data_IF_245997439339
#
_entry.id   IF_245997439339
#
_cell.length_a   1.000
_cell.length_b   1.000
_cell.length_c   1.000
_cell.angle_alpha   90.00
_cell.angle_beta   90.00
_cell.angle_gamma   90.00
#
_symmetry.space_group_name_H-M   'P 1'
#
loop_
_entity.id
_entity.type
_entity.pdbx_description
1 polymer ?
#
# COMPACT_ATOMS: atom_id res chain seq x y z
N UNK A 1 -24.62 -28.90 37.55
CA UNK A 1 -24.69 -28.16 36.17
C UNK A 1 -24.91 -26.53 36.20
N UNK A 2 -25.29 -25.79 37.53
CA UNK A 2 -25.50 -24.39 37.79
C UNK A 2 -23.82 -23.48 37.43
N UNK A 3 -22.97 -23.66 37.94
CA UNK A 3 -21.76 -23.32 38.36
C UNK A 3 -20.78 -22.80 36.48
N UNK A 4 -20.89 -23.71 35.75
CA UNK A 4 -20.81 -23.38 34.25
C UNK A 4 -21.34 -22.38 33.69
N UNK A 5 -22.29 -22.04 34.16
CA UNK A 5 -23.17 -21.31 33.08
C UNK A 5 -22.82 -19.90 33.78
N UNK A 6 -22.78 -19.72 35.08
CA UNK A 6 -22.71 -18.32 35.41
C UNK A 6 -20.92 -17.99 35.35
N UNK A 7 -19.98 -18.45 34.81
CA UNK A 7 -18.65 -18.31 34.21
C UNK A 7 -18.77 -17.51 32.54
N UNK A 8 -19.57 -18.72 31.98
CA UNK A 8 -20.03 -18.53 30.70
C UNK A 8 -20.66 -16.93 30.05
N UNK A 9 -21.77 -16.57 31.28
CA UNK A 9 -22.31 -15.29 31.12
C UNK A 9 -21.17 -14.18 31.71
N UNK A 10 -20.79 -14.14 32.43
CA UNK A 10 -19.68 -13.60 32.97
C UNK A 10 -18.58 -13.02 31.91
N UNK A 11 -18.04 -14.01 31.39
CA UNK A 11 -17.12 -13.91 30.79
C UNK A 11 -17.65 -12.90 29.07
N UNK A 12 -18.76 -13.50 28.45
CA UNK A 12 -19.52 -13.13 27.38
C UNK A 12 -20.00 -11.80 27.60
N UNK A 13 -20.20 -11.37 29.06
CA UNK A 13 -20.78 -9.63 29.24
C UNK A 13 -19.65 -8.87 29.47
N UNK A 14 -18.28 -9.25 29.48
CA UNK A 14 -17.15 -8.75 29.85
C UNK A 14 -16.50 -8.20 28.33
N UNK A 15 -16.88 -9.71 27.80
CA UNK A 15 -16.17 -9.47 26.07
C UNK A 15 -17.03 -8.17 25.61
N UNK A 16 -18.52 -8.36 25.84
CA UNK A 16 -19.49 -6.68 25.25
C UNK A 16 -18.77 -5.61 26.03
N UNK A 17 -18.72 -5.73 27.02
CA UNK A 17 -17.67 -4.31 27.94
C UNK A 17 -16.77 -3.79 27.59
N UNK A 18 -15.93 -4.60 27.55
CA UNK A 18 -14.54 -4.41 26.66
C UNK A 18 -14.80 -4.17 25.33
N UNK A 19 -15.64 -4.53 24.54
CA UNK A 19 -15.79 -4.36 22.71
C UNK A 19 -16.39 -3.08 22.78
N UNK A 20 -17.27 -2.53 23.55
CA UNK A 20 -17.96 -1.18 23.79
C UNK A 20 -17.20 -0.18 24.35
N UNK A 21 -16.44 -0.38 25.47
CA UNK A 21 -15.47 0.61 25.86
C UNK A 21 -13.93 0.69 24.43
N UNK A 22 -13.65 0.01 23.44
CA UNK A 22 -13.22 -0.05 22.49
C UNK A 22 -13.56 0.63 21.16
N UNK A 23 -14.86 0.37 21.70
CA UNK A 23 -15.34 1.21 20.39
C UNK A 23 -15.91 3.05 21.00
N UNK A 24 -16.10 2.59 22.13
CA UNK A 24 -16.33 4.52 22.45
C UNK A 24 -15.02 5.58 22.29
N UNK A 25 -13.95 4.44 23.12
CA UNK A 25 -12.75 5.28 22.86
C UNK A 25 -12.27 5.19 21.24
N UNK A 26 -12.89 4.64 20.45
CA UNK A 26 -12.28 4.84 19.12
C UNK A 26 -13.18 6.15 18.26
N UNK A 27 -14.38 6.05 19.21
CA UNK A 27 -15.52 7.09 18.39
C UNK A 27 -15.45 8.73 19.31
N UNK A 28 -14.69 8.61 20.43
CA UNK A 28 -14.36 9.75 20.98
C UNK A 28 -13.00 10.74 21.04
N UNK A 29 -11.90 9.42 20.51
CA UNK A 29 -10.38 9.73 19.68
C UNK A 29 -10.79 10.27 18.33
N UNK A 30 -11.77 9.21 17.53
CA UNK A 30 -12.24 10.27 16.19
C UNK A 30 -12.75 11.85 16.10
N UNK A 31 -13.59 11.89 17.45
CA UNK A 31 -14.20 13.02 17.40
C UNK A 31 -13.97 14.34 18.28
N UNK A 32 -12.73 13.80 18.75
CA UNK A 32 -11.72 14.89 18.64
C UNK A 32 -10.85 15.02 17.94
N UNK A 33 -10.57 14.28 17.05
CA UNK A 33 -9.50 14.61 15.97
C UNK A 33 -10.15 15.10 15.01
N UNK A 34 -11.31 14.78 14.75
CA UNK A 34 -12.03 16.03 13.73
C UNK A 34 -12.32 17.54 14.25
N UNK A 35 -11.70 17.90 15.69
CA UNK A 35 -11.97 19.11 15.99
C UNK A 35 -10.69 19.66 16.29
N UNK A 36 -9.21 18.92 16.05
CA UNK A 36 -7.89 19.39 16.55
C UNK A 36 -7.13 19.17 15.09
N UNK A 37 -7.80 18.50 14.09
CA UNK A 37 -7.35 18.25 12.84
C UNK A 37 -6.20 19.29 11.32
N UNK A 38 -6.08 19.88 11.85
CA UNK A 38 -5.65 21.37 10.99
C UNK A 38 -5.05 21.74 12.01
N UNK A 39 -3.52 21.35 11.62
CA UNK A 39 -2.03 21.89 11.43
C UNK A 39 -0.93 21.32 10.81
N UNK A 40 -0.72 20.00 11.76
CA UNK A 40 0.51 19.77 11.16
C UNK A 40 0.49 18.18 10.66
N UNK A 41 1.02 18.24 9.49
CA UNK A 41 1.66 15.96 9.04
C UNK A 41 1.90 15.43 10.17
N UNK A 42 3.45 16.49 10.76
CA UNK A 42 3.88 15.55 12.10
C UNK A 42 3.19 14.89 12.91
N UNK A 43 1.95 15.09 13.25
CA UNK A 43 1.31 14.68 14.30
C UNK A 43 0.97 13.30 13.93
N UNK A 44 0.26 12.91 12.12
CA UNK A 44 0.02 11.91 11.46
C UNK A 44 1.02 10.63 11.93
N UNK A 45 2.21 11.31 11.61
CA UNK A 45 3.28 9.64 12.03
C UNK A 45 3.58 9.32 13.69
N UNK A 46 3.35 10.34 14.25
CA UNK A 46 3.42 9.97 15.89
C UNK A 46 2.00 9.54 16.17
N UNK A 47 1.03 9.84 15.74
CA UNK A 47 -0.54 8.63 16.05
C UNK A 47 -0.62 7.92 15.64
N UNK A 48 -0.25 7.38 14.04
CA UNK A 48 -0.24 6.52 13.44
C UNK A 48 1.00 5.32 14.38
N UNK A 49 2.33 5.96 15.26
CA UNK A 49 3.05 5.23 15.70
C UNK A 49 2.60 4.61 17.08
N UNK A 50 1.41 5.61 17.65
CA UNK A 50 1.18 5.75 18.96
C UNK A 50 -0.53 4.14 18.96
N UNK A 51 -0.94 4.14 17.41
CA UNK A 51 -2.06 3.23 17.02
C UNK A 51 -1.69 1.97 16.89
N UNK A 52 -0.72 2.01 16.36
CA UNK A 52 0.59 0.35 16.12
C UNK A 52 0.95 -0.18 17.00
N UNK A 53 1.67 0.50 18.21
CA UNK A 53 1.73 0.48 19.71
C UNK A 53 0.46 -0.25 20.19
N UNK A 54 -0.78 0.56 20.59
CA UNK A 54 -2.08 -0.03 21.10
C UNK A 54 -2.42 -1.44 20.57
N UNK A 55 -2.22 -1.21 19.24
CA UNK A 55 -2.41 -3.27 18.55
C UNK A 55 -1.52 -3.86 19.01
N UNK A 56 -0.11 -3.61 19.11
CA UNK A 56 0.82 -4.82 19.46
C UNK A 56 0.27 -5.13 21.03
N UNK A 57 0.40 -4.34 22.09
CA UNK A 57 -0.35 -4.70 23.23
C UNK A 57 -1.50 -5.56 23.37
N UNK A 58 -2.39 -4.99 22.56
CA UNK A 58 -3.84 -5.97 22.74
C UNK A 58 -3.58 -7.17 22.03
N UNK A 59 -2.84 -7.33 21.36
CA UNK A 59 -2.23 -8.56 20.77
C UNK A 59 -0.99 -9.84 21.52
N UNK A 60 -0.28 -9.00 22.00
CA UNK A 60 0.72 -9.23 23.40
C UNK A 60 -0.35 -10.07 24.39
N UNK A 61 -1.30 -9.02 25.07
CA UNK A 61 -1.99 -9.55 26.00
C UNK A 61 -3.05 -10.97 25.65
N UNK A 62 -3.31 -10.94 24.46
CA UNK A 62 -4.09 -11.83 24.03
C UNK A 62 -2.72 -13.23 23.90
N UNK A 63 -1.92 -12.91 23.47
CA UNK A 63 -0.46 -14.21 23.09
C UNK A 63 -0.31 -14.64 24.46
N UNK A 64 0.16 -13.72 25.28
CA UNK A 64 0.12 -13.98 27.07
C UNK A 64 -0.74 -14.82 26.89
N UNK A 65 -1.96 -14.51 27.07
CA UNK A 65 -3.11 -15.31 28.02
C UNK A 65 -3.26 -16.81 27.19
N UNK A 66 -2.60 -17.20 26.00
CA UNK A 66 -2.59 -18.48 25.53
C UNK A 66 -1.59 -19.17 25.44
N UNK A 67 0.08 -18.61 26.26
CA UNK A 67 0.61 -19.13 26.25
C UNK A 67 0.97 -20.37 26.43
N UNK A 68 0.13 -20.89 27.48
CA UNK A 68 0.21 -22.60 27.17
C UNK A 68 -0.12 -23.56 26.19
N UNK A 69 -0.34 -22.82 24.80
CA UNK A 69 -0.56 -23.41 23.26
C UNK A 69 0.91 -23.36 23.12
N UNK A 70 1.60 -22.27 22.81
CA UNK A 70 1.94 -21.78 21.88
C UNK A 70 3.80 -22.67 22.22
N UNK A 71 4.72 -23.23 21.36
CA UNK A 71 5.76 -23.92 21.82
C UNK A 71 6.71 -22.69 22.44
N UNK A 72 7.69 -22.53 23.00
CA UNK A 72 8.57 -21.65 23.26
C UNK A 72 9.58 -21.10 22.19
N UNK A 73 9.76 -21.99 21.37
CA UNK A 73 10.33 -20.89 20.12
C UNK A 73 9.41 -20.34 19.30
N UNK A 74 8.13 -20.53 18.95
CA UNK A 74 6.82 -19.51 18.54
C UNK A 74 6.81 -18.77 19.43
N UNK A 75 6.73 -18.34 20.84
CA UNK A 75 6.96 -16.97 21.98
C UNK A 75 8.16 -16.80 21.74
N UNK A 76 9.58 -17.04 21.40
CA UNK A 76 10.38 -16.36 21.65
C UNK A 76 10.37 -15.23 20.21
N UNK A 77 10.32 -15.86 19.19
CA UNK A 77 10.21 -15.18 17.93
C UNK A 77 9.18 -13.94 17.42
N UNK A 78 8.17 -14.26 18.76
CA UNK A 78 6.83 -12.95 18.59
C UNK A 78 7.27 -11.62 19.59
N UNK A 79 7.90 -12.39 20.71
CA UNK A 79 8.83 -11.30 21.62
C UNK A 79 9.83 -10.76 20.83
N UNK A 80 10.47 -11.43 20.22
CA UNK A 80 11.89 -10.65 19.44
C UNK A 80 11.17 -9.68 18.51
N UNK A 81 9.96 -10.02 17.62
CA UNK A 81 9.36 -9.17 16.68
C UNK A 81 8.47 -8.09 17.38
N UNK A 82 8.32 -7.91 18.31
CA UNK A 82 7.78 -6.98 19.24
C UNK A 82 8.87 -6.00 19.40
N UNK A 83 9.87 -6.50 20.20
CA UNK A 83 10.92 -6.00 20.44
C UNK A 83 11.09 -4.92 19.30
N UNK A 84 11.84 -5.81 18.14
CA UNK A 84 11.98 -5.26 17.00
C UNK A 84 11.06 -3.93 16.73
N UNK A 85 10.49 -3.89 16.28
CA UNK A 85 9.33 -3.03 16.29
C UNK A 85 9.01 -1.44 16.97
N UNK A 86 8.92 -2.32 17.76
CA UNK A 86 9.24 -1.26 19.51
C UNK A 86 10.34 -0.25 19.17
N UNK A 87 11.61 -0.73 18.97
CA UNK A 87 12.83 -0.09 18.81
C UNK A 87 12.70 0.85 17.53
N UNK A 88 12.13 0.12 16.14
CA UNK A 88 12.40 0.84 15.17
C UNK A 88 11.37 1.89 15.30
N UNK A 89 10.11 1.87 15.93
CA UNK A 89 9.56 2.98 16.27
C UNK A 89 9.43 4.04 16.95
N UNK A 90 10.58 4.08 17.94
CA UNK A 90 11.03 4.90 19.08
C UNK A 90 11.96 5.17 17.99
N UNK A 91 12.85 4.96 16.97
CA UNK A 91 13.88 5.80 16.17
C UNK A 91 12.89 6.27 15.39
N UNK A 92 12.21 5.44 14.69
CA UNK A 92 11.11 6.97 13.93
C UNK A 92 10.99 8.14 14.32
N UNK A 93 10.41 7.88 16.08
CA UNK A 93 9.74 8.76 16.58
C UNK A 93 11.11 9.82 16.85
N UNK A 94 12.45 9.81 17.08
CA UNK A 94 13.43 10.53 17.18
C UNK A 94 13.56 10.69 16.32
N UNK A 95 13.82 10.07 15.26
CA UNK A 95 14.82 10.91 13.56
C UNK A 95 13.19 11.57 13.16
N UNK A 96 12.25 11.35 12.85
CA UNK A 96 11.42 12.50 12.52
C UNK A 96 11.19 13.47 12.99
N UNK A 97 11.14 14.48 13.82
CA UNK A 97 11.34 15.65 14.58
C UNK A 97 12.88 16.29 13.93
N UNK A 98 13.72 15.85 13.65
CA UNK A 98 14.63 16.13 13.46
C UNK A 98 15.19 16.42 11.61
N UNK A 99 13.96 16.12 10.92
CA UNK A 99 14.48 16.67 9.20
C UNK A 99 13.71 17.72 9.05
N UNK A 100 15.16 18.51 9.00
CA UNK A 100 14.75 20.02 8.56
C UNK A 100 14.28 20.47 7.62
N UNK A 101 13.44 20.87 7.26
CA UNK A 101 13.18 21.60 6.10
C UNK A 101 14.12 21.86 5.19
N UNK A 102 14.38 21.20 3.94
CA UNK A 102 15.56 21.77 3.55
C UNK A 102 15.85 23.19 3.07
N UNK A 103 16.23 23.92 3.19
CA UNK A 103 16.71 25.18 2.80
C UNK A 103 17.08 25.16 1.87
N UNK A 104 16.23 25.62 0.57
CA UNK A 104 17.04 25.86 -1.11
C UNK A 104 16.72 24.43 -2.00
N UNK A 105 15.68 24.56 -2.27
CA UNK A 105 15.14 23.41 -3.91
C UNK A 105 15.60 24.91 -4.57
N UNK A 106 16.31 24.61 -5.22
CA UNK A 106 16.85 25.04 -5.84
C UNK A 106 16.68 24.29 -7.46
N UNK A 107 15.47 24.25 -7.89
CA UNK A 107 15.16 23.09 -9.40
C UNK A 107 16.46 23.45 -9.99
N UNK A 108 17.09 22.10 -9.99
CA UNK A 108 18.55 21.47 -10.83
C UNK A 108 17.72 21.80 -12.37
N UNK A 109 17.51 23.28 -12.72
CA UNK A 109 18.05 23.19 -14.08
C UNK A 109 18.63 22.24 -14.74
N UNK A 110 17.73 21.16 -15.16
CA UNK A 110 18.63 20.37 -16.09
C UNK A 110 19.38 21.03 -17.18
N UNK A 111 20.55 20.71 -16.97
CA UNK A 111 21.32 21.49 -18.14
C UNK A 111 20.40 21.19 -19.42
N UNK A 112 20.01 22.10 -19.66
CA UNK A 112 19.51 22.32 -21.29
C UNK A 112 20.44 22.19 -21.92
N UNK A 113 21.11 20.78 -22.68
CA UNK A 113 21.59 19.93 -23.31
C UNK A 113 20.99 20.77 -24.72
N UNK A 114 21.47 21.93 -24.74
CA UNK A 114 20.94 22.61 -25.99
C UNK A 114 21.47 21.80 -27.26
N UNK A 115 20.00 21.45 -27.80
CA UNK A 115 19.65 20.50 -28.68
C UNK A 115 19.57 21.52 -29.97
N UNK A 116 20.91 21.62 -29.97
CA UNK A 116 21.40 23.03 -31.36
C UNK A 116 22.44 22.56 -31.76
N UNK A 117 23.16 21.72 -31.27
CA UNK A 117 24.83 21.07 -32.02
C UNK A 117 24.88 19.78 -32.08
N UNK A 118 24.37 19.33 -33.16
CA UNK A 118 24.90 18.26 -33.65
C UNK A 118 26.26 17.48 -32.94
N UNK A 119 25.77 16.03 -32.67
CA UNK A 119 26.11 15.02 -32.28
C UNK A 119 25.01 13.51 -32.88
N UNK A 120 25.11 13.59 -34.16
CA UNK A 120 24.72 12.31 -34.97
C UNK A 120 25.30 10.89 -34.42
N UNK A 121 25.00 10.68 -33.16
CA UNK A 121 25.45 9.20 -32.67
C UNK A 121 24.12 8.35 -32.43
N UNK A 122 24.16 7.59 -33.79
CA UNK A 122 23.38 6.27 -34.13
C UNK A 122 22.64 5.55 -33.14
N UNK A 123 21.19 5.88 -33.02
CA UNK A 123 20.84 4.80 -32.04
C UNK A 123 19.38 5.72 -32.01
N UNK A 124 18.08 5.69 -32.32
CA UNK A 124 17.17 6.17 -32.33
C UNK A 124 16.41 6.54 -30.73
N UNK A 125 15.96 7.49 -30.72
CA UNK A 125 15.54 8.13 -29.50
C UNK A 125 14.26 6.88 -28.83
N UNK A 126 14.62 5.70 -28.72
CA UNK A 126 13.62 5.03 -28.53
C UNK A 126 12.50 4.95 -26.98
N UNK A 127 11.77 5.85 -27.25
CA UNK A 127 10.40 6.09 -26.33
C UNK A 127 10.33 4.35 -25.97
N UNK A 128 10.00 4.13 -24.75
CA UNK A 128 9.45 2.99 -24.01
C UNK A 128 8.43 2.40 -24.71
N UNK A 129 8.54 0.90 -24.94
CA UNK A 129 7.57 0.38 -25.80
C UNK A 129 6.18 -0.01 -25.09
N UNK A 130 6.11 0.01 -23.55
CA UNK A 130 4.77 -0.02 -22.99
C UNK A 130 3.94 0.95 -23.59
N UNK A 131 4.37 2.09 -24.15
CA UNK A 131 3.08 3.40 -24.81
C UNK A 131 2.88 2.53 -25.90
N UNK A 132 3.26 1.64 -26.50
CA UNK A 132 2.74 1.20 -28.18
C UNK A 132 2.24 -0.52 -28.01
N UNK A 133 2.50 -0.85 -26.58
CA UNK A 133 2.01 -2.04 -26.32
C UNK A 133 0.53 -2.49 -26.54
N UNK A 134 0.23 -3.39 -26.86
CA UNK A 134 -1.76 -3.89 -26.83
C UNK A 134 -1.64 -4.31 -24.89
N UNK A 135 -2.89 -3.85 -24.94
CA UNK A 135 -3.21 -3.81 -23.13
C UNK A 135 -3.00 -5.68 -22.56
N UNK A 136 -3.04 -6.22 -23.63
CA UNK A 136 -2.45 -7.68 -23.06
C UNK A 136 -0.98 -7.81 -22.95
N UNK A 137 0.18 -7.01 -23.95
CA UNK A 137 1.13 -7.15 -23.25
C UNK A 137 1.69 -6.11 -22.39
N UNK A 138 1.30 -5.30 -22.05
CA UNK A 138 0.88 -4.11 -20.71
C UNK A 138 0.77 -4.82 -19.79
N UNK A 139 0.00 -5.68 -19.66
CA UNK A 139 -0.56 -6.52 -18.60
C UNK A 139 0.62 -7.86 -17.81
N UNK A 140 0.62 -8.35 -18.99
CA UNK A 140 1.74 -9.39 -19.24
C UNK A 140 2.99 -9.14 -18.67
N UNK A 141 3.63 -7.88 -19.21
CA UNK A 141 4.74 -7.24 -19.47
C UNK A 141 5.88 -7.83 -20.63
N UNK A 142 4.92 -8.49 -21.43
CA UNK A 142 5.80 -8.64 -22.47
C UNK A 142 6.36 -7.62 -23.46
N UNK A 143 6.25 -6.72 -23.42
CA UNK A 143 7.24 -5.35 -23.86
C UNK A 143 8.66 -5.38 -23.31
N UNK A 144 8.44 -6.19 -21.84
CA UNK A 144 9.90 -5.92 -20.95
C UNK A 144 10.64 -7.30 -21.58
N UNK A 145 10.51 -8.39 -21.71
CA UNK A 145 10.95 -9.30 -22.77
C UNK A 145 12.29 -9.15 -23.87
N UNK A 146 12.39 -8.17 -24.72
CA UNK A 146 13.13 -8.21 -25.63
C UNK A 146 14.54 -7.47 -24.90
N UNK A 147 13.85 -6.68 -24.05
CA UNK A 147 15.44 -5.83 -22.78
C UNK A 147 15.67 -7.24 -21.97
N UNK A 148 14.96 -8.27 -21.11
CA UNK A 148 15.75 -9.51 -20.68
C UNK A 148 16.34 -10.30 -21.38
N UNK A 149 15.74 -10.74 -22.72
CA UNK A 149 16.88 -11.60 -23.60
C UNK A 149 18.34 -10.80 -23.73
N UNK A 150 18.17 -9.67 -23.62
CA UNK A 150 19.48 -8.85 -24.44
C UNK A 150 20.19 -8.97 -23.11
N UNK A 151 19.44 -8.83 -21.85
CA UNK A 151 20.53 -8.89 -20.22
C UNK A 151 20.83 -10.18 -20.47
N UNK A 152 20.35 -11.35 -21.24
CA UNK A 152 20.51 -12.51 -20.87
C UNK A 152 21.81 -13.09 -21.57
N UNK A 153 22.16 -12.31 -22.31
CA UNK A 153 23.26 -12.87 -23.59
C UNK A 153 24.28 -11.72 -23.64
N UNK A 154 24.50 -10.33 -23.05
CA UNK A 154 25.00 -9.22 -22.77
C UNK A 154 24.46 -8.36 -21.76
N UNK A 155 26.00 -8.06 -20.63
CA UNK A 155 25.29 -6.88 -20.21
C UNK A 155 25.06 -5.81 -20.34
N UNK A 156 23.64 -5.23 -19.81
CA UNK A 156 22.84 -4.34 -20.21
C UNK A 156 23.66 -2.88 -19.90
N UNK A 157 23.97 -1.62 -20.75
CA UNK A 157 24.26 -0.81 -20.56
C UNK A 157 23.83 0.58 -20.66
N UNK A 158 23.84 1.44 -20.14
CA UNK A 158 22.84 2.80 -20.00
C UNK A 158 22.30 3.52 -21.59
N UNK A 159 23.36 3.12 -22.89
CA UNK A 159 22.51 3.25 -23.95
C UNK A 159 21.45 2.53 -24.45
N UNK A 160 21.28 0.88 -24.20
CA UNK A 160 20.45 -0.20 -24.41
C UNK A 160 18.90 -0.01 -23.51
N UNK A 161 18.76 1.26 -22.90
CA UNK A 161 17.53 1.58 -22.04
C UNK A 161 16.80 2.02 -22.68
N UNK A 162 15.41 1.94 -23.16
CA UNK A 162 14.58 3.01 -23.01
C UNK A 162 14.71 4.63 -22.39
N UNK A 163 14.10 5.58 -22.84
CA UNK A 163 14.14 6.98 -22.48
C UNK A 163 12.57 7.13 -21.69
N UNK A 164 12.56 7.37 -20.36
CA UNK A 164 11.19 7.47 -19.72
C UNK A 164 10.27 8.66 -20.78
N UNK A 165 9.07 8.11 -20.65
CA UNK A 165 8.28 8.91 -20.98
C UNK A 165 7.85 10.31 -20.42
N UNK A 166 7.86 10.77 -21.42
CA UNK A 166 7.09 12.54 -21.22
C UNK A 166 6.07 12.76 -19.64
N UNK A 167 5.44 12.08 -19.45
CA UNK A 167 4.60 12.07 -18.36
C UNK A 167 4.92 11.57 -17.21
N UNK A 168 6.34 10.87 -17.20
CA UNK A 168 6.87 10.29 -15.72
C UNK A 168 8.12 10.83 -15.53
N UNK A 169 8.18 11.70 -16.50
CA UNK A 169 9.61 12.99 -16.18
C UNK A 169 9.44 13.75 -14.73
N UNK A 170 10.00 13.68 -13.98
CA UNK A 170 10.10 14.42 -13.08
C UNK A 170 9.71 16.07 -13.39
N UNK A 171 10.66 16.37 -14.27
CA UNK A 171 10.01 18.03 -14.51
C UNK A 171 8.80 18.06 -15.27
N UNK A 172 8.22 17.22 -15.89
CA UNK A 172 6.57 16.93 -16.08
C UNK A 172 5.86 17.34 -15.11
N UNK A 173 6.47 15.92 -13.72
CA UNK A 173 5.17 16.08 -12.78
C UNK A 173 5.39 17.09 -12.01
N UNK A 174 6.92 18.07 -11.79
CA UNK A 174 7.45 19.45 -10.74
C UNK A 174 6.39 19.92 -11.34
N UNK A 175 6.57 20.21 -12.38
CA UNK A 175 5.51 21.87 -12.70
C UNK A 175 3.74 21.67 -13.13
N UNK A 176 3.47 20.25 -13.32
CA UNK A 176 2.26 20.15 -12.69
C UNK A 176 1.60 20.70 -11.25
N UNK A 177 2.13 19.77 -10.32
CA UNK A 177 2.59 19.91 -9.31
C UNK A 177 2.53 22.04 -8.76
N UNK A 178 3.91 22.55 -9.23
CA UNK A 178 3.90 23.39 -9.01
C UNK A 178 2.73 24.86 -9.74
N UNK A 179 2.08 24.18 -10.87
CA UNK A 179 0.59 24.86 -11.09
C UNK A 179 -0.48 25.07 -10.23
N UNK A 180 -0.60 23.66 -9.99
CA UNK A 180 -1.59 23.26 -8.58
C UNK A 180 -1.25 24.11 -7.50
N UNK A 181 -0.15 23.84 -7.02
CA UNK A 181 0.58 24.74 -6.00
C UNK A 181 -0.01 25.66 -5.43
N UNK A 182 0.31 26.79 -6.96
CA UNK A 182 0.62 28.28 -7.12
C UNK A 182 -1.02 29.08 -7.05
N UNK A 183 -1.86 27.72 -7.78
CA UNK A 183 -3.39 28.15 -7.37
C UNK A 183 -3.99 27.78 -5.78
N UNK A 184 -3.14 27.33 -5.11
CA UNK A 184 -3.78 26.60 -3.97
C UNK A 184 -3.36 27.81 -2.63
N UNK A 185 -1.96 28.50 -2.76
CA UNK A 185 -1.52 29.07 -2.16
C UNK A 185 -2.62 30.38 -2.04
N UNK A 186 -3.07 31.03 -3.45
CA UNK A 186 -3.96 31.78 -3.02
C UNK A 186 -4.92 31.82 -2.34
N UNK A 187 -5.38 30.84 -2.18
CA UNK A 187 -6.65 30.51 -1.01
C UNK A 187 -6.21 30.80 0.71
N UNK A 188 -7.57 31.11 1.49
CA UNK A 188 -7.38 31.63 2.16
C UNK A 188 -6.44 30.38 3.62
N UNK A 189 -6.81 29.40 2.97
CA UNK A 189 -5.97 28.47 3.64
C UNK A 189 -5.42 26.97 2.28
N UNK A 190 -3.91 27.47 2.37
CA UNK A 190 -3.26 26.57 1.13
C UNK A 190 -3.01 24.88 2.38
N UNK A 191 -3.77 24.11 1.23
CA UNK A 191 -3.55 22.66 1.72
C UNK A 191 -2.59 21.78 0.88
N UNK A 192 -1.50 21.33 1.35
CA UNK A 192 -0.63 20.76 0.48
C UNK A 192 -1.35 19.10 -0.04
N UNK A 193 -2.11 18.52 0.93
CA UNK A 193 -2.38 17.52 -0.09
C UNK A 193 -3.64 17.68 -0.49
N UNK A 194 -4.16 19.24 -0.47
CA UNK A 194 -4.96 18.99 -2.14
C UNK A 194 -4.23 19.41 -3.20
N UNK A 195 -3.46 20.12 -2.91
CA UNK A 195 -2.23 20.49 -4.22
C UNK A 195 -2.17 19.39 -4.81
N UNK A 196 -1.46 18.29 -3.88
CA UNK A 196 -1.35 16.97 -4.41
C UNK A 196 -2.18 16.02 -5.04
N UNK A 197 -3.21 15.85 -4.27
CA UNK A 197 -4.34 15.33 -4.93
C UNK A 197 -4.76 15.92 -5.95
N UNK A 198 -4.67 17.37 -6.55
CA UNK A 198 -5.28 17.70 -7.35
C UNK A 198 -3.87 17.02 -9.15
N UNK A 199 -2.32 17.36 -8.97
CA UNK A 199 -1.53 17.01 -9.40
C UNK A 199 -1.47 15.20 -10.24
N UNK A 200 -1.70 14.61 -8.77
CA UNK A 200 -1.46 13.05 -8.76
C UNK A 200 -2.35 12.31 -8.24
N UNK A 201 -3.95 12.75 -7.75
CA UNK A 201 -4.79 12.45 -7.42
C UNK A 201 -5.78 11.09 -8.24
N UNK A 202 -5.55 11.65 -9.47
CA UNK A 202 -6.56 10.22 -10.17
C UNK A 202 -6.10 9.06 -10.41
N UNK A 203 -4.37 8.75 -10.52
CA UNK A 203 -3.49 8.13 -10.31
C UNK A 203 -3.57 7.19 -9.29
N UNK A 204 -3.73 8.18 -7.84
CA UNK A 204 -3.73 7.60 -6.37
C UNK A 204 -5.10 7.10 -6.59
N UNK A 205 -6.55 7.55 -6.77
CA UNK A 205 -7.67 7.10 -6.28
C UNK A 205 -7.85 5.97 -7.57
N UNK A 206 -7.39 5.79 -8.56
CA UNK A 206 -7.62 4.74 -9.57
C UNK A 206 -7.17 3.43 -8.63
N UNK A 207 -5.54 3.91 -8.15
CA UNK A 207 -5.12 1.98 -7.82
C UNK A 207 -5.67 1.99 -6.35
N UNK A 208 -6.16 3.22 -5.48
CA UNK A 208 -6.98 3.21 -4.43
C UNK A 208 -8.40 2.04 -4.04
N UNK A 209 -9.20 2.39 -5.55
CA UNK A 209 -10.23 2.15 -5.71
C UNK A 209 -9.99 0.62 -6.14
N UNK A 210 -9.11 -0.38 -6.78
CA UNK A 210 -8.23 -1.18 -7.15
C UNK A 210 -8.60 -2.24 -5.81
N UNK A 211 -7.43 -1.65 -4.76
CA UNK A 211 -7.17 -2.24 -3.83
C UNK A 211 -8.11 -2.58 -2.94
N UNK A 212 -8.81 -1.36 -3.21
CA UNK A 212 -10.31 -1.51 -1.95
C UNK A 212 -10.72 -3.08 -2.69
N UNK A 213 -11.66 -2.77 -3.71
CA UNK A 213 -11.93 -4.18 -4.27
C UNK A 213 -11.32 -5.26 -3.97
N UNK A 214 -10.07 -5.34 -4.21
CA UNK A 214 -9.27 -6.50 -3.99
C UNK A 214 -9.43 -6.84 -2.24
N UNK A 215 -9.13 -6.10 -1.56
CA UNK A 215 -8.87 -6.11 0.12
C UNK A 215 -10.82 -6.80 0.12
N UNK A 216 -11.76 -6.14 0.05
CA UNK A 216 -13.08 -6.76 0.06
C UNK A 216 -13.24 -8.18 -0.59
N UNK A 217 -12.56 -8.82 -1.58
CA UNK A 217 -12.31 -10.24 -2.59
C UNK A 217 -11.43 -11.05 -1.30
N UNK A 218 -11.05 -10.77 -0.41
CA UNK A 218 -10.27 -11.22 0.29
C UNK A 218 -11.14 -12.15 1.41
N UNK A 219 -12.46 -11.38 1.81
CA UNK A 219 -13.11 -11.91 2.65
C UNK A 219 -14.59 -12.60 2.59
N UNK A 220 -14.06 -12.66 0.82
CA UNK A 220 -15.06 -13.94 0.23
C UNK A 220 -14.39 -15.64 0.55
N UNK A 221 -13.36 -15.37 0.86
CA UNK A 221 -12.44 -16.85 0.74
C UNK A 221 -13.12 -17.72 1.96
N UNK A 222 -12.88 -17.06 3.22
CA UNK A 222 -13.57 -17.48 4.24
C UNK A 222 -14.57 -17.57 4.66
N UNK A 223 -15.55 -16.52 4.15
CA UNK A 223 -17.17 -16.71 4.01
C UNK A 223 -17.64 -17.82 2.88
N UNK A 224 -17.07 -18.08 2.07
CA UNK A 224 -17.77 -19.11 1.24
C UNK A 224 -17.36 -20.76 1.91
N UNK A 225 -15.59 -20.73 2.53
CA UNK A 225 -15.55 -21.81 2.89
C UNK A 225 -16.78 -22.34 3.77
N UNK A 226 -17.27 -21.08 4.94
CA UNK A 226 -17.99 -21.60 5.98
C UNK A 226 -19.48 -22.18 5.95
N UNK A 227 -20.20 -21.56 4.62
CA UNK A 227 -21.08 -21.91 3.63
C UNK A 227 -20.94 -23.14 3.22
N UNK A 228 -19.76 -23.47 2.37
CA UNK A 228 -19.45 -25.07 1.76
C UNK A 228 -19.30 -25.82 3.20
N UNK A 229 -18.77 -25.93 4.28
CA UNK A 229 -19.00 -26.40 5.46
C UNK A 229 -20.17 -26.57 6.34
N UNK A 230 -20.94 -25.74 6.26
CA UNK A 230 -22.81 -25.85 6.53
C UNK A 230 -23.38 -26.54 5.51
N UNK A 231 -23.25 -26.62 4.44
CA UNK A 231 -23.91 -27.48 3.10
C UNK A 231 -23.73 -29.04 3.32
N UNK A 232 -22.25 -28.96 3.37
CA UNK A 232 -21.88 -30.56 3.55
C UNK A 232 -22.52 -31.30 4.82
N UNK A 233 -22.33 -30.35 5.84
CA UNK A 233 -23.30 -30.93 7.40
C UNK A 233 -24.64 -31.08 7.11
N UNK A 234 -25.27 -30.26 6.60
CA UNK A 234 -26.82 -30.68 6.27
C UNK A 234 -26.95 -31.40 5.32
N UNK A 235 -26.14 -32.22 4.50
CA UNK A 235 -26.36 -33.12 3.41
C UNK A 235 -27.25 -32.77 1.95
N UNK A 236 -26.81 -31.39 2.25
CA UNK A 236 -27.19 -30.66 0.78
C UNK A 236 -27.17 -31.37 -0.41
N UNK A 237 -27.69 -31.54 -1.53
CA UNK A 237 -27.68 -31.86 -3.02
C UNK A 237 -25.82 -31.32 -3.15
N UNK A 238 -24.98 -32.37 -3.87
CA UNK A 238 -23.64 -32.25 -4.19
C UNK A 238 -23.60 -30.87 -5.42
N UNK A 239 -24.74 -30.34 -6.09
CA UNK A 239 -24.30 -29.43 -7.09
C UNK A 239 -23.88 -28.10 -6.46
N UNK A 240 -24.78 -28.39 -4.88
CA UNK A 240 -23.96 -26.64 -4.47
C UNK A 240 -23.09 -26.91 -3.93
N UNK A 241 -22.40 -27.68 -3.22
CA UNK A 241 -21.24 -27.97 -2.80
C UNK A 241 -20.05 -27.74 -4.19
N UNK A 242 -20.45 -27.93 -5.35
CA UNK A 242 -19.60 -27.65 -6.50
C UNK A 242 -20.27 -26.23 -7.12
N UNK A 243 -20.84 -25.80 -6.73
CA UNK A 243 -21.03 -24.39 -6.93
C UNK A 243 -20.34 -23.47 -6.08
N UNK A 244 -20.12 -23.58 -4.60
CA UNK A 244 -19.27 -23.33 -3.84
C UNK A 244 -18.10 -23.99 -3.83
N UNK A 245 -17.57 -24.61 -4.45
CA UNK A 245 -15.94 -25.02 -4.84
C UNK A 245 -15.61 -24.34 -5.97
N UNK A 246 -16.65 -24.16 -7.33
CA UNK A 246 -16.23 -23.07 -8.23
C UNK A 246 -16.35 -21.87 -7.87
N UNK A 247 -17.26 -21.43 -7.08
CA UNK A 247 -17.02 -20.06 -7.08
C UNK A 247 -15.72 -19.41 -5.84
N UNK A 248 -15.36 -20.60 -5.15
CA UNK A 248 -13.89 -20.80 -4.21
C UNK A 248 -12.63 -20.59 -5.12
N UNK A 249 -12.87 -21.12 -6.33
CA UNK A 249 -11.87 -21.54 -7.02
C UNK A 249 -11.53 -20.25 -8.55
N UNK A 250 -12.75 -20.13 -8.55
CA UNK A 250 -12.76 -18.72 -9.76
C UNK A 250 -12.42 -17.30 -9.19
N UNK A 251 -12.67 -17.17 -7.25
CA UNK A 251 -12.77 -16.34 -6.34
C UNK A 251 -11.06 -16.43 -6.09
N UNK A 252 -10.43 -17.44 -6.03
CA UNK A 252 -9.35 -17.36 -5.61
C UNK A 252 -7.92 -17.53 -7.14
N UNK A 253 -8.76 -17.53 -8.12
CA UNK A 253 -8.01 -17.34 -9.36
C UNK A 253 -8.10 -15.96 -9.91
N UNK A 254 -9.62 -15.42 -10.06
CA UNK A 254 -9.74 -14.15 -10.18
C UNK A 254 -9.00 -13.11 -8.73
N UNK A 255 -8.50 -13.62 -7.66
CA UNK A 255 -7.97 -13.05 -6.80
C UNK A 255 -6.65 -12.74 -7.01
N UNK A 256 -6.03 -13.82 -7.15
CA UNK A 256 -4.30 -13.84 -7.49
C UNK A 256 -4.22 -13.22 -8.61
N UNK A 257 -4.90 -13.39 -9.72
CA UNK A 257 -4.63 -12.63 -10.84
C UNK A 257 -4.87 -10.87 -10.92
N UNK A 258 -5.90 -10.56 -10.13
CA UNK A 258 -6.42 -8.71 -9.47
C UNK A 258 -5.71 -8.68 -8.50
N UNK A 259 -4.65 -9.01 -7.50
CA UNK A 259 -3.83 -8.86 -7.35
C UNK A 259 -2.33 -8.67 -7.11
N UNK A 260 -2.01 -9.88 -8.25
CA UNK A 260 -0.79 -9.47 -8.60
C UNK A 260 -0.64 -7.80 -9.69
N UNK A 261 -1.99 -8.04 -10.71
CA UNK A 261 -2.30 -6.72 -11.45
C UNK A 261 -2.46 -5.48 -10.61
N UNK A 262 -2.57 -5.23 -9.38
CA UNK A 262 -2.90 -4.07 -8.53
C UNK A 262 -1.72 -4.16 -8.17
N UNK A 263 -0.74 -4.74 -7.57
CA UNK A 263 0.68 -4.88 -7.14
C UNK A 263 1.18 -4.12 -8.54
N UNK A 264 1.39 -4.56 -9.44
CA UNK A 264 2.19 -4.14 -10.65
C UNK A 264 0.98 -3.18 -11.38
N UNK A 265 0.31 -2.85 -11.35
CA UNK A 265 -0.39 -1.45 -11.41
C UNK A 265 -0.03 -0.42 -10.61
N UNK A 266 -0.05 -0.47 -9.15
CA UNK A 266 0.31 0.57 -7.99
C UNK A 266 1.88 0.62 -8.37
N UNK A 267 2.96 0.03 -8.53
CA UNK A 267 4.09 -0.12 -8.85
C UNK A 267 4.22 0.34 -9.88
N UNK A 268 4.04 0.33 -10.60
CA UNK A 268 3.93 1.00 -12.26
C UNK A 268 3.48 2.52 -12.38
N UNK A 269 2.41 2.78 -11.61
CA UNK A 269 1.97 4.08 -11.38
C UNK A 269 2.26 5.05 -10.37
N UNK A 270 3.24 4.12 -9.05
CA UNK A 270 3.74 4.92 -8.49
C UNK A 270 5.17 5.20 -8.10
N UNK A 271 5.71 3.79 -8.63
CA UNK A 271 6.81 3.47 -8.12
C UNK A 271 7.74 3.38 -8.75
N UNK A 272 7.44 3.29 -10.59
CA UNK A 272 7.90 3.13 -11.86
C UNK A 272 8.63 4.25 -11.92
N UNK A 273 8.33 5.76 -12.09
CA UNK A 273 8.68 6.89 -11.86
C UNK A 273 10.44 7.26 -11.29
N UNK A 274 9.88 6.56 -10.05
CA UNK A 274 10.65 6.74 -9.27
C UNK A 274 12.28 5.84 -8.72
N UNK A 275 12.41 4.82 -9.79
CA UNK A 275 12.54 3.46 -9.95
C UNK A 275 13.75 3.99 -10.71
N UNK A 276 12.79 4.58 -12.09
CA UNK A 276 13.58 4.76 -13.04
C UNK A 276 14.50 5.70 -13.16
N UNK A 277 14.11 6.61 -11.96
CA UNK A 277 14.51 7.98 -11.86
C UNK A 277 16.26 7.66 -10.99
N UNK A 278 16.13 6.52 -9.96
CA UNK A 278 17.18 6.32 -9.05
C UNK A 278 17.79 5.11 -9.32
N UNK A 279 17.71 4.65 -10.49
CA UNK A 279 18.56 3.83 -11.13
C UNK A 279 19.43 4.26 -12.43
N UNK A 280 18.85 5.38 -12.88
CA UNK A 280 19.58 5.82 -15.06
C UNK A 280 19.87 6.91 -14.15
N UNK A 281 19.76 7.75 -13.07
CA UNK A 281 20.51 8.95 -12.80
C UNK A 281 22.08 8.88 -11.93
#
# INVERSE_FOLDING_TARGET
MERSGISSTKWSLFEKESKALAWMSIIVMNLVETKVYIKEFRWYVRFGLMYVLVGELVILNFVFSMQSFYSRFTQYIYYSSVIFQIVFGALLLVHLPHLNPFPGYIPLRSESVDDKNGETILGEDHICPERYASILSRITFGWITPLLQQGYNRPITGKDVWKLDSWDKTETLSARFQRCWTEESQRKKPWLLRALNCSLGGRFWYGGLFKVGSDLCQFVGPLLLNRLLESLERGDPAWIGHLYAFLIFVGVVRFNLHHIKSIYFIAFTIIAPRWCTKLLC
#
